data_IF_812257223372
#
_entry.id   IF_812257223372
#
_cell.length_a   1.000
_cell.length_b   1.000
_cell.length_c   1.000
_cell.angle_alpha   90.00
_cell.angle_beta   90.00
_cell.angle_gamma   90.00
#
_symmetry.space_group_name_H-M   'P 1'
#
loop_
_entity.id
_entity.type
_entity.pdbx_description
1 polymer ?
#
# COMPACT_ATOMS: atom_id res chain seq x y z
N UNK A 1 32.10 21.18 -30.94
CA UNK A 1 30.97 21.97 -29.60
C UNK A 1 31.40 23.77 -30.10
N UNK A 2 30.02 24.13 -30.47
CA UNK A 2 30.13 25.70 -30.84
C UNK A 2 30.77 26.39 -29.46
N UNK A 3 31.13 27.73 -29.15
CA UNK A 3 31.04 28.59 -28.44
C UNK A 3 30.19 29.56 -28.17
N UNK A 4 29.66 29.56 -27.20
CA UNK A 4 28.71 30.78 -27.62
C UNK A 4 28.68 32.16 -26.41
N UNK A 5 29.01 33.28 -26.79
CA UNK A 5 29.37 34.16 -26.45
C UNK A 5 27.74 34.79 -25.22
N UNK A 6 28.44 35.27 -24.37
CA UNK A 6 27.09 36.03 -23.24
C UNK A 6 26.73 37.21 -24.14
N UNK A 7 25.42 37.96 -24.30
CA UNK A 7 25.10 39.37 -24.30
C UNK A 7 24.61 40.08 -23.29
N UNK A 8 24.13 39.40 -22.72
CA UNK A 8 23.59 40.02 -21.23
C UNK A 8 22.22 38.61 -20.68
N UNK A 9 21.44 39.79 -19.78
CA UNK A 9 20.16 39.28 -19.16
C UNK A 9 19.01 39.52 -20.25
N UNK A 10 17.81 38.35 -20.25
CA UNK A 10 16.56 39.05 -20.58
C UNK A 10 16.22 39.98 -19.97
N UNK A 11 14.66 40.28 -20.73
CA UNK A 11 13.77 41.47 -20.27
C UNK A 11 13.26 41.02 -18.63
N UNK A 12 12.98 39.55 -18.46
CA UNK A 12 12.48 38.76 -17.33
C UNK A 12 13.66 39.18 -16.45
N UNK A 13 14.81 38.89 -16.43
CA UNK A 13 16.06 38.70 -15.24
C UNK A 13 16.51 37.42 -15.37
N UNK A 14 15.51 36.66 -15.58
CA UNK A 14 15.36 35.19 -15.71
C UNK A 14 16.39 34.09 -16.61
N UNK A 15 16.41 34.53 -17.56
CA UNK A 15 17.09 33.88 -18.61
C UNK A 15 18.69 34.75 -19.09
N UNK A 16 19.42 34.14 -19.36
CA UNK A 16 20.74 35.12 -19.86
C UNK A 16 20.92 34.40 -21.40
N UNK A 17 21.11 35.44 -22.49
CA UNK A 17 21.28 35.52 -23.94
C UNK A 17 22.62 35.64 -24.23
N UNK A 18 22.32 34.29 -25.11
CA UNK A 18 23.63 33.44 -26.03
C UNK A 18 23.83 33.97 -26.94
N UNK A 19 25.02 34.33 -28.04
CA UNK A 19 24.98 34.30 -29.35
C UNK A 19 26.12 33.89 -29.87
N UNK A 20 25.98 33.48 -31.19
CA UNK A 20 27.11 32.38 -32.05
C UNK A 20 28.14 33.54 -32.87
N UNK A 21 29.23 33.59 -32.10
CA UNK A 21 30.24 34.66 -32.56
C UNK A 21 30.14 33.87 -34.18
N UNK A 22 30.27 33.06 -34.72
CA UNK A 22 30.57 32.69 -36.26
C UNK A 22 29.29 32.93 -37.13
N UNK A 23 28.40 33.11 -36.19
CA UNK A 23 26.97 33.63 -36.97
C UNK A 23 26.12 34.51 -36.42
N UNK A 24 26.83 35.90 -36.49
CA UNK A 24 26.19 37.46 -36.13
C UNK A 24 24.68 37.53 -36.66
N UNK A 25 23.79 37.30 -35.33
CA UNK A 25 22.24 37.12 -35.84
C UNK A 25 21.33 35.79 -34.64
N UNK A 26 21.89 34.95 -34.23
CA UNK A 26 21.35 33.88 -34.10
C UNK A 26 21.71 33.59 -32.09
N UNK A 27 20.66 34.22 -31.86
CA UNK A 27 20.15 34.18 -30.22
C UNK A 27 19.99 33.24 -30.01
N UNK A 28 20.30 32.53 -28.58
CA UNK A 28 20.08 31.70 -27.93
C UNK A 28 19.75 32.07 -26.62
N UNK A 29 18.48 31.77 -26.00
CA UNK A 29 18.21 31.96 -24.42
C UNK A 29 18.43 31.09 -23.60
N UNK A 30 18.94 30.94 -22.42
CA UNK A 30 19.27 29.88 -21.07
C UNK A 30 18.63 30.28 -20.34
N UNK A 31 17.96 29.53 -19.50
CA UNK A 31 17.24 29.84 -18.11
C UNK A 31 18.84 30.19 -16.81
N UNK A 32 18.42 30.98 -16.25
CA UNK A 32 19.31 31.66 -15.17
C UNK A 32 19.23 30.32 -13.85
N UNK A 33 18.95 29.45 -14.30
CA UNK A 33 18.65 28.22 -13.19
C UNK A 33 19.82 27.91 -12.23
N UNK A 34 19.67 27.31 -11.01
CA UNK A 34 20.45 26.46 -9.95
C UNK A 34 20.85 26.01 -10.38
N UNK A 35 20.91 25.43 -11.90
CA UNK A 35 21.86 24.26 -12.58
C UNK A 35 22.70 25.23 -13.59
N UNK A 36 22.64 26.00 -14.68
CA UNK A 36 23.58 26.78 -14.79
C UNK A 36 24.46 28.04 -13.67
N UNK A 37 23.78 28.21 -12.75
CA UNK A 37 24.58 28.67 -11.25
C UNK A 37 25.43 27.28 -10.60
N UNK A 38 25.03 26.74 -10.83
CA UNK A 38 26.22 25.46 -10.47
C UNK A 38 27.19 25.15 -11.16
N UNK A 39 27.11 24.81 -12.35
CA UNK A 39 27.54 24.65 -13.30
C UNK A 39 29.01 25.75 -13.84
N UNK A 40 28.43 27.23 -13.33
CA UNK A 40 29.64 28.30 -13.51
C UNK A 40 30.49 28.18 -12.42
N UNK A 41 29.93 27.55 -11.08
CA UNK A 41 30.59 27.56 -9.68
C UNK A 41 31.99 25.95 -9.61
N UNK A 42 31.57 25.64 -11.25
CA UNK A 42 32.02 23.89 -11.31
C UNK A 42 31.76 23.02 -10.21
N UNK A 43 30.34 23.45 -9.95
CA UNK A 43 30.03 22.13 -8.67
C UNK A 43 29.32 21.20 -9.42
N UNK A 44 30.22 20.26 -10.16
CA UNK A 44 29.34 18.94 -10.39
C UNK A 44 28.87 18.19 -9.76
N UNK A 45 28.98 18.18 -8.24
CA UNK A 45 28.40 17.57 -7.35
C UNK A 45 27.22 17.59 -6.83
N UNK A 46 27.32 18.97 -6.59
CA UNK A 46 25.46 20.12 -6.62
C UNK A 46 24.62 19.34 -8.26
N UNK A 47 25.44 19.38 -9.59
CA UNK A 47 24.83 19.22 -10.80
C UNK A 47 24.17 17.71 -10.41
N UNK A 48 25.19 16.64 -10.24
CA UNK A 48 24.82 15.46 -10.36
C UNK A 48 23.44 15.32 -8.77
N UNK A 49 23.24 16.32 -8.05
CA UNK A 49 22.18 16.29 -6.72
C UNK A 49 20.92 16.51 -7.12
N UNK A 50 21.06 17.57 -8.08
CA UNK A 50 20.22 18.38 -8.69
C UNK A 50 19.24 17.56 -9.36
N UNK A 51 20.26 16.64 -10.74
CA UNK A 51 19.62 16.02 -11.56
C UNK A 51 19.15 14.31 -10.85
N UNK A 52 19.58 13.83 -9.49
CA UNK A 52 19.07 12.95 -8.52
C UNK A 52 17.69 13.67 -8.10
N UNK A 53 17.46 14.98 -7.45
CA UNK A 53 16.32 15.61 -6.98
C UNK A 53 15.29 15.54 -7.79
N UNK A 54 15.39 16.13 -9.23
CA UNK A 54 14.74 15.69 -10.20
C UNK A 54 14.17 14.77 -10.51
N UNK A 55 14.96 13.65 -10.19
CA UNK A 55 15.05 12.07 -10.50
C UNK A 55 14.08 11.71 -9.87
N UNK A 56 14.21 12.08 -7.82
CA UNK A 56 12.76 11.57 -7.12
C UNK A 56 11.60 12.47 -7.14
N UNK A 57 11.67 13.31 -7.50
CA UNK A 57 10.40 14.48 -8.27
C UNK A 57 9.93 13.07 -9.19
N UNK A 58 10.06 12.20 -9.50
CA UNK A 58 9.11 11.53 -10.41
C UNK A 58 9.10 9.73 -9.37
N UNK A 59 7.81 9.71 -9.55
CA UNK A 59 7.69 8.42 -8.84
C UNK A 59 8.20 7.23 -8.93
N UNK A 60 8.80 6.39 -8.16
CA UNK A 60 9.78 5.47 -8.14
C UNK A 60 8.76 4.40 -8.52
N UNK A 61 9.46 3.41 -9.42
CA UNK A 61 8.80 2.18 -9.94
C UNK A 61 8.20 1.15 -8.88
N UNK A 62 8.64 1.36 -7.81
CA UNK A 62 7.92 0.70 -6.03
C UNK A 62 6.99 1.33 -5.48
N UNK A 63 7.05 2.56 -5.77
CA UNK A 63 5.98 3.52 -5.38
C UNK A 63 4.82 3.22 -6.20
N UNK A 64 4.83 3.19 -7.53
CA UNK A 64 3.97 3.06 -8.65
C UNK A 64 3.10 1.87 -8.23
N UNK A 65 3.50 0.43 -8.27
CA UNK A 65 3.18 -0.80 -7.65
C UNK A 65 2.95 -0.88 -6.53
N UNK A 66 3.41 -0.30 -5.29
CA UNK A 66 2.40 -0.26 -4.61
C UNK A 66 1.06 0.56 -4.13
N UNK A 67 0.83 1.62 -5.49
CA UNK A 67 -0.15 2.50 -5.11
C UNK A 67 -0.94 1.72 -5.86
N UNK A 68 -0.96 1.18 -6.85
CA UNK A 68 -1.73 0.18 -7.87
C UNK A 68 -2.19 -1.58 -7.06
N UNK A 69 -0.90 -1.88 -6.20
CA UNK A 69 -1.46 -2.91 -5.08
C UNK A 69 -2.65 -2.51 -4.24
N UNK A 70 -2.29 -1.43 -3.76
CA UNK A 70 -3.91 -0.54 -2.85
C UNK A 70 -4.78 -0.18 -3.33
N UNK A 71 -5.05 -0.51 -4.87
CA UNK A 71 -6.31 -0.12 -5.25
C UNK A 71 -6.38 1.20 -6.66
N UNK A 72 -5.42 2.01 -6.63
CA UNK A 72 -5.35 3.34 -7.24
C UNK A 72 -5.31 2.58 -8.42
N UNK A 73 -5.97 3.46 -9.45
CA UNK A 73 -6.01 3.33 -10.89
C UNK A 73 -5.21 3.47 -11.44
N UNK A 74 -4.49 3.25 -12.30
CA UNK A 74 -3.59 3.60 -13.47
C UNK A 74 -3.78 4.82 -13.74
N UNK A 75 -5.11 5.69 -13.88
CA UNK A 75 -5.24 7.36 -14.23
C UNK A 75 -4.84 8.06 -13.17
N UNK A 76 -5.40 7.58 -11.86
CA UNK A 76 -5.01 8.37 -10.51
C UNK A 76 -3.45 8.35 -10.60
N UNK A 77 -2.88 6.94 -10.29
CA UNK A 77 -1.24 7.12 -10.30
C UNK A 77 -0.32 8.04 -11.15
N UNK A 78 -1.11 8.00 -12.31
CA UNK A 78 -0.35 9.07 -13.56
C UNK A 78 -0.32 10.19 -13.38
N UNK A 79 -1.79 10.91 -12.58
CA UNK A 79 -1.99 12.09 -12.64
C UNK A 79 -1.37 12.32 -11.05
N UNK A 80 -1.18 12.04 -9.92
CA UNK A 80 -0.24 12.12 -8.85
C UNK A 80 0.97 12.36 -9.27
N UNK A 81 1.58 10.88 -10.09
CA UNK A 81 3.04 11.31 -10.38
C UNK A 81 3.21 12.31 -11.37
N UNK A 82 2.41 12.86 -12.10
CA UNK A 82 2.51 13.84 -13.25
C UNK A 82 3.16 13.17 -14.52
N UNK A 83 2.96 11.79 -14.78
CA UNK A 83 3.40 11.12 -15.68
C UNK A 83 2.20 10.41 -16.27
N UNK A 84 3.14 10.24 -17.85
CA UNK A 84 1.94 9.71 -18.69
C UNK A 84 1.54 8.31 -18.51
N UNK A 85 0.35 7.92 -18.66
CA UNK A 85 -0.43 6.61 -18.60
C UNK A 85 0.67 5.65 -19.02
N UNK A 86 1.08 5.54 -20.44
CA UNK A 86 1.62 4.42 -20.94
C UNK A 86 2.77 4.26 -20.51
N UNK A 87 3.14 4.96 -19.32
CA UNK A 87 4.31 4.85 -18.85
C UNK A 87 4.69 3.98 -17.06
N UNK A 88 3.34 4.40 -16.63
CA UNK A 88 2.29 3.63 -15.16
C UNK A 88 2.00 2.27 -15.76
N UNK A 89 1.58 2.43 -16.67
CA UNK A 89 1.15 1.01 -17.20
C UNK A 89 1.78 -0.17 -17.38
N UNK A 90 3.51 0.01 -18.03
CA UNK A 90 4.48 -1.03 -18.35
C UNK A 90 5.20 -1.46 -16.06
N UNK A 91 4.35 -0.64 -15.65
CA UNK A 91 5.00 -1.25 -14.10
C UNK A 91 3.55 -1.73 -13.40
N UNK A 92 2.84 -1.15 -13.81
CA UNK A 92 1.59 -1.52 -13.44
C UNK A 92 0.92 -2.92 -13.97
N UNK A 93 0.95 -3.21 -14.77
CA UNK A 93 0.81 -4.83 -15.51
C UNK A 93 1.07 -6.04 -14.80
N UNK A 94 2.18 -6.17 -14.05
CA UNK A 94 2.43 -7.58 -13.49
C UNK A 94 1.72 -7.35 -11.94
N UNK A 95 1.54 -6.50 -11.14
CA UNK A 95 0.27 -5.85 -10.09
C UNK A 95 -1.19 -6.14 -10.23
N UNK A 96 -1.63 -5.74 -11.46
CA UNK A 96 -2.68 -5.97 -11.98
C UNK A 96 -3.45 -7.43 -12.43
N UNK A 97 -2.30 -8.37 -13.04
CA UNK A 97 -1.84 -9.27 -12.77
C UNK A 97 -2.60 -10.27 -11.96
N UNK A 98 -1.39 -9.99 -10.75
CA UNK A 98 -1.63 -10.29 -9.08
C UNK A 98 -3.26 -9.92 -8.52
N UNK A 99 -3.49 -8.55 -8.93
CA UNK A 99 -4.54 -7.94 -8.53
C UNK A 99 -6.01 -9.26 -9.05
N UNK A 100 -6.11 -9.40 -10.48
CA UNK A 100 -6.74 -10.17 -11.35
C UNK A 100 -6.76 -11.82 -11.07
N UNK A 101 -5.31 -12.54 -10.30
CA UNK A 101 -5.39 -13.41 -9.93
C UNK A 101 -6.24 -13.72 -8.68
N UNK A 102 -5.94 -13.01 -7.71
CA UNK A 102 -6.47 -12.83 -6.15
C UNK A 102 -7.71 -12.93 -6.60
N UNK A 103 -8.44 -11.79 -7.46
CA UNK A 103 -10.12 -11.55 -7.30
C UNK A 103 -9.83 -13.31 -7.76
N UNK A 104 -10.02 -14.13 -9.09
CA UNK A 104 -10.35 -15.20 -9.42
C UNK A 104 -9.94 -16.52 -8.45
N UNK A 105 -9.21 -16.17 -7.56
CA UNK A 105 -8.91 -17.13 -6.29
C UNK A 105 -10.21 -16.70 -5.11
N UNK A 106 -10.40 -15.74 -4.40
CA UNK A 106 -11.27 -15.15 -3.92
C UNK A 106 -12.79 -15.49 -4.10
N UNK A 107 -13.16 -15.75 -5.78
CA UNK A 107 -14.21 -16.32 -6.01
C UNK A 107 -14.50 -17.23 -6.07
N UNK A 108 -13.50 -18.20 -5.82
CA UNK A 108 -12.90 -19.70 -5.92
C UNK A 108 -13.56 -19.88 -4.28
N UNK A 109 -13.73 -19.11 -3.03
CA UNK A 109 -12.96 -19.15 -1.67
C UNK A 109 -15.19 -19.53 -1.22
N UNK A 110 -14.77 -19.73 -0.15
CA UNK A 110 -15.97 -20.18 0.50
C UNK A 110 -16.38 -18.56 1.78
N UNK A 111 -17.70 -17.86 1.54
CA UNK A 111 -18.07 -16.82 2.60
C UNK A 111 -18.58 -17.38 3.46
N UNK A 112 -18.13 -17.04 4.53
CA UNK A 112 -18.77 -16.87 6.09
C UNK A 112 -20.11 -16.38 6.81
N UNK A 113 -20.54 -17.40 6.74
CA UNK A 113 -21.91 -16.68 7.08
C UNK A 113 -22.17 -17.02 8.58
N UNK A 114 -23.33 -16.97 9.47
CA UNK A 114 -23.31 -16.53 11.10
C UNK A 114 -23.33 -18.63 11.74
N UNK A 115 -23.80 -19.79 10.42
CA UNK A 115 -23.32 -21.28 11.02
C UNK A 115 -22.08 -21.57 10.30
N UNK A 116 -21.10 -20.65 9.67
CA UNK A 116 -19.85 -20.69 9.41
C UNK A 116 -19.46 -21.10 7.59
N UNK A 117 -18.33 -21.02 7.34
CA UNK A 117 -18.29 -21.31 6.16
C UNK A 117 -19.11 -21.49 4.69
N UNK A 118 -19.27 -21.31 3.68
CA UNK A 118 -20.74 -22.20 2.73
C UNK A 118 -19.80 -22.70 2.21
N UNK A 119 -20.90 -23.94 1.24
CA UNK A 119 -20.30 -25.48 0.48
C UNK A 119 -20.18 -24.69 -0.83
N UNK A 120 -20.80 -23.61 -0.67
CA UNK A 120 -20.77 -22.81 -2.34
C UNK A 120 -19.47 -21.85 -2.41
N UNK A 121 -19.10 -21.74 -3.43
CA UNK A 121 -17.75 -20.84 -3.71
C UNK A 121 -18.65 -19.00 -3.67
N UNK A 122 -18.01 -18.22 -3.48
CA UNK A 122 -18.19 -16.63 -3.74
C UNK A 122 -19.11 -16.93 -5.00
N UNK A 123 -18.60 -17.17 -6.34
CA UNK A 123 -18.83 -17.31 -7.42
C UNK A 123 -19.92 -17.46 -7.53
N UNK A 124 -20.22 -18.61 -7.07
CA UNK A 124 -21.67 -19.97 -7.14
C UNK A 124 -22.71 -19.24 -6.50
N UNK A 125 -22.50 -18.34 -5.01
CA UNK A 125 -23.63 -17.94 -4.72
C UNK A 125 -24.04 -16.49 -5.17
N UNK A 126 -22.94 -15.66 -5.80
CA UNK A 126 -23.21 -14.40 -6.16
C UNK A 126 -24.08 -14.93 -7.88
N UNK A 127 -23.53 -16.33 -8.27
CA UNK A 127 -24.44 -16.36 -9.78
C UNK A 127 -25.39 -16.54 -9.53
N UNK A 128 -25.84 -17.39 -8.76
CA UNK A 128 -27.38 -17.62 -8.18
C UNK A 128 -28.38 -16.43 -7.68
N UNK A 129 -27.51 -15.68 -6.97
CA UNK A 129 -28.10 -14.19 -6.71
C UNK A 129 -28.44 -13.46 -7.87
N UNK A 130 -27.97 -13.20 -8.89
CA UNK A 130 -28.07 -12.74 -10.05
C UNK A 130 -28.93 -13.10 -10.87
N UNK A 131 -28.95 -14.49 -10.65
CA UNK A 131 -29.87 -15.28 -11.72
C UNK A 131 -31.46 -15.52 -11.16
N UNK A 132 -31.45 -14.76 -9.74
CA UNK A 132 -32.75 -14.56 -9.02
C UNK A 132 -33.44 -13.47 -9.35
N UNK A 133 -32.50 -12.54 -9.52
CA UNK A 133 -32.55 -10.66 -9.42
C UNK A 133 -32.80 -10.98 -11.06
N UNK A 134 -32.66 -11.59 -12.10
CA UNK A 134 -32.51 -11.45 -13.81
C UNK A 134 -31.39 -10.42 -13.55
N UNK A 135 -29.81 -10.14 -13.25
CA UNK A 135 -28.98 -9.76 -14.04
C UNK A 135 -28.20 -10.82 -14.27
N UNK A 136 -27.40 -9.94 -15.49
CA UNK A 136 -26.20 -10.83 -16.34
C UNK A 136 -25.20 -10.49 -15.91
N UNK A 137 -24.69 -11.84 -15.90
CA UNK A 137 -22.84 -11.68 -15.21
C UNK A 137 -22.01 -11.22 -16.27
N UNK A 138 -22.84 -11.15 -17.31
CA UNK A 138 -21.53 -10.96 -18.20
C UNK A 138 -20.83 -9.58 -18.41
N UNK A 139 -21.96 -8.43 -17.77
CA UNK A 139 -21.63 -7.15 -17.98
C UNK A 139 -21.17 -6.39 -16.05
N UNK A 140 -20.18 -7.64 -15.79
CA UNK A 140 -19.32 -7.50 -14.20
C UNK A 140 -17.63 -7.20 -14.68
N UNK A 141 -17.80 -6.88 -13.60
CA UNK A 141 -16.08 -6.85 -13.33
C UNK A 141 -15.65 -7.47 -12.28
N UNK A 142 -14.50 -8.24 -11.89
CA UNK A 142 -13.45 -8.28 -10.39
C UNK A 142 -12.58 -7.61 -10.51
N UNK A 143 -12.37 -6.91 -9.34
CA UNK A 143 -10.50 -7.02 -9.16
C UNK A 143 -10.42 -7.03 -7.64
N UNK A 144 -9.22 -6.90 -7.60
CA UNK A 144 -9.19 -6.94 -5.82
C UNK A 144 -7.94 -5.76 -5.45
N UNK A 145 -7.72 -5.73 -4.18
CA UNK A 145 -6.32 -5.09 -3.84
C UNK A 145 -6.09 -4.96 -2.83
N UNK A 146 -4.63 -5.19 -1.84
CA UNK A 146 -4.69 -5.25 -0.71
C UNK A 146 -3.79 -4.15 0.19
N UNK A 147 -4.52 -3.17 0.65
CA UNK A 147 -4.24 -1.94 1.67
C UNK A 147 -3.03 -2.42 2.43
N UNK A 148 -2.85 -1.33 3.20
CA UNK A 148 -1.48 -1.05 4.05
C UNK A 148 -1.33 -2.00 5.26
N UNK A 149 -3.06 -2.76 5.32
CA UNK A 149 -2.94 -3.25 6.78
C UNK A 149 -3.10 -4.76 5.89
N UNK A 150 -2.59 -5.00 4.78
CA UNK A 150 -2.39 -6.43 4.59
C UNK A 150 -3.41 -7.03 4.22
N UNK A 151 -4.58 -6.68 4.45
CA UNK A 151 -5.85 -7.43 3.74
C UNK A 151 -6.21 -7.22 2.94
N UNK A 152 -6.32 -8.63 1.78
CA UNK A 152 -6.77 -8.84 0.51
C UNK A 152 -8.47 -8.14 0.54
N UNK A 153 -8.85 -6.82 -0.19
CA UNK A 153 -10.38 -6.97 -0.70
C UNK A 153 -10.37 -7.02 -2.15
N UNK A 154 -11.69 -7.85 -2.33
CA UNK A 154 -12.18 -8.04 -3.20
C UNK A 154 -13.43 -7.49 -3.81
N UNK A 155 -13.61 -6.56 -5.02
CA UNK A 155 -14.76 -5.63 -5.60
C UNK A 155 -15.23 -6.40 -6.57
N UNK A 156 -16.55 -6.86 -6.60
CA UNK A 156 -17.71 -6.86 -7.81
C UNK A 156 -18.25 -5.62 -7.80
N UNK A 157 -18.15 -5.14 -9.15
CA UNK A 157 -18.56 -3.82 -9.83
C UNK A 157 -18.92 -4.30 -10.97
N UNK A 158 -20.67 -4.36 -11.18
CA UNK A 158 -21.48 -4.43 -12.14
C UNK A 158 -22.63 -3.27 -12.04
N UNK A 159 -23.43 -3.39 -13.20
CA UNK A 159 -23.94 -1.38 -13.77
C UNK A 159 -25.27 -3.04 -14.28
N UNK A 160 -26.45 -1.60 -13.52
CA UNK A 160 -27.94 -2.16 -13.35
C UNK A 160 -28.72 -1.01 -13.68
N UNK A 161 -29.27 -0.93 -15.03
CA UNK A 161 -30.15 0.27 -15.68
C UNK A 161 -29.13 1.54 -15.73
N UNK A 162 -29.33 2.15 -14.69
CA UNK A 162 -28.35 3.70 -14.42
C UNK A 162 -27.64 3.75 -13.19
N UNK A 163 -27.31 2.81 -12.50
CA UNK A 163 -27.00 2.55 -11.10
C UNK A 163 -25.45 1.66 -11.50
N UNK A 164 -24.72 2.08 -10.71
CA UNK A 164 -23.69 1.98 -10.75
C UNK A 164 -23.23 1.01 -9.59
N UNK A 165 -23.09 -0.36 -9.32
CA UNK A 165 -23.31 -0.78 -7.79
C UNK A 165 -21.73 -1.40 -7.20
N UNK A 166 -21.34 -1.89 -6.16
CA UNK A 166 -20.00 -2.37 -6.04
C UNK A 166 -20.52 -2.95 -5.03
N UNK A 167 -19.64 -4.46 -4.84
CA UNK A 167 -19.58 -5.38 -3.66
C UNK A 167 -18.40 -5.51 -3.40
N UNK A 168 -17.70 -5.37 -1.87
CA UNK A 168 -16.36 -5.47 -1.50
C UNK A 168 -16.82 -7.22 -0.10
N UNK A 169 -15.81 -7.99 -0.57
CA UNK A 169 -15.48 -8.90 0.45
C UNK A 169 -13.80 -9.09 0.72
N UNK A 170 -13.87 -8.60 2.50
CA UNK A 170 -12.24 -9.59 2.88
C UNK A 170 -12.01 -10.75 2.49
N UNK A 171 -10.96 -11.40 2.22
CA UNK A 171 -10.37 -12.74 1.44
C UNK A 171 -9.18 -12.58 2.44
N UNK A 172 -9.71 -13.96 2.75
CA UNK A 172 -8.53 -14.67 3.74
C UNK A 172 -8.05 -16.07 3.43
N UNK A 173 -6.69 -16.19 2.29
CA UNK A 173 -5.95 -17.44 1.76
C UNK A 173 -6.16 -18.56 2.27
N UNK A 174 -6.64 -19.83 2.32
CA UNK A 174 -6.26 -20.90 3.12
C UNK A 174 -6.27 -22.16 2.19
N UNK A 175 -6.00 -22.99 3.07
CA UNK A 175 -5.63 -24.57 2.54
C UNK A 175 -6.53 -24.84 1.71
N UNK A 176 -7.79 -24.66 2.14
CA UNK A 176 -9.22 -25.29 1.36
C UNK A 176 -9.71 -24.06 0.46
N UNK A 177 -8.94 -23.34 -0.29
CA UNK A 177 -9.21 -22.16 -1.10
C UNK A 177 -9.74 -20.85 -0.50
N UNK A 178 -9.68 -20.52 0.91
CA UNK A 178 -9.69 -19.50 1.32
C UNK A 178 -11.72 -19.36 2.06
N UNK A 179 -11.46 -18.50 2.74
CA UNK A 179 -12.61 -17.34 3.18
C UNK A 179 -12.84 -16.09 2.77
N UNK A 180 -14.05 -15.86 2.61
CA UNK A 180 -14.39 -14.04 2.26
C UNK A 180 -15.16 -14.00 3.62
N UNK A 181 -15.34 -12.77 3.72
CA UNK A 181 -16.07 -12.08 4.82
C UNK A 181 -16.85 -11.01 3.97
N UNK A 182 -18.25 -10.63 3.88
CA UNK A 182 -18.68 -9.32 3.49
C UNK A 182 -18.72 -8.00 4.32
N UNK A 183 -18.17 -6.60 3.45
CA UNK A 183 -17.77 -5.64 3.88
C UNK A 183 -18.30 -4.90 4.10
N UNK A 184 -19.45 -4.65 2.94
CA UNK A 184 -20.88 -3.63 3.26
C UNK A 184 -22.53 -4.45 2.98
N UNK A 185 -23.37 -4.00 2.40
CA UNK A 185 -24.58 -4.34 2.39
C UNK A 185 -24.75 -5.05 0.86
N UNK A 186 -24.15 -4.47 0.05
CA UNK A 186 -24.43 -5.20 -1.37
C UNK A 186 -23.46 -6.48 -1.16
N UNK A 187 -22.73 -6.78 -0.78
CA UNK A 187 -21.90 -7.85 -0.67
C UNK A 187 -22.84 -8.40 0.32
N UNK A 188 -23.16 -8.54 1.42
CA UNK A 188 -24.23 -9.11 2.36
C UNK A 188 -25.80 -9.40 1.59
N UNK A 189 -26.21 -8.82 1.16
CA UNK A 189 -26.98 -9.04 0.16
C UNK A 189 -26.98 -9.99 -1.26
N UNK A 190 -26.03 -9.66 -2.00
CA UNK A 190 -25.02 -10.83 -2.82
C UNK A 190 -24.88 -12.09 -2.25
N UNK A 191 -24.74 -12.73 -1.20
CA UNK A 191 -24.56 -13.79 -0.40
C UNK A 191 -25.81 -13.91 0.06
N UNK A 192 -27.13 -13.31 0.52
CA UNK A 192 -28.17 -13.99 0.62
C UNK A 192 -28.77 -13.97 -0.92
N UNK A 193 -29.25 -15.53 -1.22
CA UNK A 193 -29.94 -15.75 -2.58
C UNK A 193 -31.73 -15.19 -2.60
N UNK A 194 -31.86 -15.35 -1.06
CA UNK A 194 -33.56 -14.93 -0.77
C UNK A 194 -33.48 -13.31 0.03
N UNK A 195 -33.27 -12.42 -0.84
CA UNK A 195 -33.57 -10.99 -0.18
C UNK A 195 -35.00 -10.72 0.19
N UNK A 196 -35.35 -11.51 1.63
CA UNK A 196 -36.27 -10.82 2.44
C UNK A 196 -36.30 -9.36 3.17
N UNK A 197 -35.01 -8.89 2.80
CA UNK A 197 -34.97 -7.40 3.00
C UNK A 197 -35.19 -6.41 2.04
N UNK A 198 -36.82 -6.12 2.91
CA UNK A 198 -37.33 -4.58 2.15
C UNK A 198 -36.58 -3.85 1.85
N UNK A 199 -36.44 -3.09 0.32
CA UNK A 199 -35.65 -2.49 0.01
C UNK A 199 -36.26 -1.31 0.41
N UNK A 200 -35.03 -0.31 1.21
CA UNK A 200 -35.26 0.75 2.19
C UNK A 200 -35.65 2.09 0.78
N UNK A 201 -36.65 2.23 1.00
CA UNK A 201 -37.48 3.18 -0.02
C UNK A 201 -36.61 4.43 0.34
N UNK A 202 -35.81 5.13 -0.86
CA UNK A 202 -35.31 6.18 -0.27
C UNK A 202 -36.78 7.42 -0.62
N UNK A 203 -37.03 7.83 0.70
CA UNK A 203 -38.10 9.31 0.50
C UNK A 203 -37.44 10.01 -0.73
N UNK A 204 -38.42 10.83 -1.23
CA UNK A 204 -38.26 11.39 -2.32
C UNK A 204 -37.72 12.67 -1.59
N UNK A 205 -36.82 13.19 -2.24
CA UNK A 205 -35.72 14.14 -1.80
C UNK A 205 -36.99 15.64 -2.05
N UNK A 206 -37.65 15.78 -1.08
CA UNK A 206 -38.73 17.29 -1.24
C UNK A 206 -38.15 18.60 -1.65
N UNK A 207 -38.71 19.27 -2.82
CA UNK A 207 -38.11 20.79 -3.06
C UNK A 207 -37.67 21.34 -1.15
N UNK A 208 -38.41 21.20 -0.05
CA UNK A 208 -38.23 22.16 1.00
C UNK A 208 -36.64 21.05 1.89
N UNK A 209 -37.05 19.84 1.41
CA UNK A 209 -35.45 18.66 2.30
C UNK A 209 -34.40 19.41 1.44
N UNK A 210 -34.47 19.69 -0.15
CA UNK A 210 -33.76 20.51 -0.97
C UNK A 210 -32.59 22.12 -0.73
N UNK A 211 -34.13 22.99 -0.12
CA UNK A 211 -33.65 23.89 0.10
C UNK A 211 -33.29 24.01 1.73
N UNK A 212 -33.50 22.79 2.51
CA UNK A 212 -32.98 22.73 3.99
C UNK A 212 -31.55 22.64 3.90
N UNK A 213 -31.56 21.72 2.80
CA UNK A 213 -29.29 21.40 2.55
C UNK A 213 -28.73 22.45 2.09
N UNK A 214 -29.39 23.25 0.94
CA UNK A 214 -29.10 24.75 0.36
C UNK A 214 -29.07 25.59 1.53
N UNK A 215 -29.76 25.59 2.45
CA UNK A 215 -29.49 26.78 3.57
C UNK A 215 -28.64 26.49 4.48
N UNK A 216 -27.60 27.47 4.68
CA UNK A 216 -26.50 27.35 5.31
C UNK A 216 -27.13 27.98 6.80
N UNK A 217 -26.76 26.79 7.40
CA UNK A 217 -27.07 27.06 8.84
C UNK A 217 -27.62 28.54 9.32
N UNK A 218 -28.05 29.69 8.84
CA UNK A 218 -28.27 30.50 9.77
C UNK A 218 -28.54 29.99 11.47
N UNK A 219 -27.19 30.58 12.50
CA UNK A 219 -27.63 30.41 13.44
C UNK A 219 -28.24 30.16 14.05
N UNK A 220 -29.24 28.82 14.38
CA UNK A 220 -30.46 29.18 15.41
C UNK A 220 -29.93 30.34 16.72
N UNK A 221 -30.71 31.64 17.06
CA UNK A 221 -30.02 31.87 18.09
C UNK A 221 -30.57 30.94 18.93
N UNK A 222 -29.70 30.79 19.94
CA UNK A 222 -29.90 29.73 21.28
C UNK A 222 -30.85 29.99 21.87
N UNK A 223 -32.02 29.15 22.17
CA UNK A 223 -33.48 29.04 23.04
C UNK A 223 -32.65 30.27 24.45
N UNK A 224 -32.81 31.29 24.80
CA UNK A 224 -32.97 31.72 26.55
C UNK A 224 -33.69 30.60 26.87
N UNK A 225 -32.41 29.88 27.80
CA UNK A 225 -32.68 29.21 28.93
C UNK A 225 -33.27 30.07 30.20
N UNK A 226 -34.92 30.25 29.70
CA UNK A 226 -35.34 30.69 31.08
C UNK A 226 -34.88 29.84 32.45
N UNK A 227 -34.21 30.70 33.10
CA UNK A 227 -33.15 30.12 34.09
C UNK A 227 -34.49 29.83 35.04
N UNK A 228 -35.00 28.47 35.70
CA UNK A 228 -36.03 28.23 36.71
C UNK A 228 -35.34 28.20 37.84
N UNK A 229 -35.58 28.84 38.65
CA UNK A 229 -35.54 29.61 40.16
C UNK A 229 -35.22 28.19 40.92
N UNK A 230 -33.90 27.93 42.10
CA UNK A 230 -33.61 27.19 41.95
C UNK A 230 -34.57 27.22 43.38
N UNK A 231 -35.42 25.90 43.30
CA UNK A 231 -36.26 25.33 44.61
C UNK A 231 -35.32 24.34 45.25
N UNK A 232 -35.11 24.79 46.56
CA UNK A 232 -34.22 24.00 47.55
C UNK A 232 -34.43 22.76 47.94
N UNK A 233 -33.47 21.96 47.52
CA UNK A 233 -33.78 20.28 47.32
C UNK A 233 -33.63 19.81 48.40
N UNK A 234 -34.08 19.67 50.00
CA UNK A 234 -33.89 18.42 50.95
C UNK A 234 -32.64 18.05 50.93
N UNK A 235 -31.99 18.07 51.42
CA UNK A 235 -30.78 16.51 51.40
C UNK A 235 -31.10 15.43 52.23
N UNK A 236 -31.11 14.27 51.79
CA UNK A 236 -31.51 13.31 52.67
C UNK A 236 -30.22 13.04 53.90
N UNK A 237 -29.92 12.79 54.86
CA UNK A 237 -29.08 12.50 55.80
C UNK A 237 -28.49 11.52 55.16
N UNK A 238 -27.33 11.09 55.94
CA UNK A 238 -26.32 9.83 55.39
C UNK A 238 -26.55 8.96 56.54
N UNK A 239 -27.44 7.73 56.41
CA UNK A 239 -27.27 6.08 57.52
C UNK A 239 -25.93 5.75 57.44
N UNK A 240 -25.70 4.97 58.24
CA UNK A 240 -24.83 4.84 59.10
C UNK A 240 -23.83 3.31 58.33
N UNK A 241 -22.59 3.65 58.48
CA UNK A 241 -21.64 2.42 58.08
C UNK A 241 -21.93 1.01 59.39
N UNK A 242 -22.01 -0.20 58.97
CA UNK A 242 -21.46 -1.36 59.75
C UNK A 242 -19.92 -1.50 58.98
N UNK A 243 -19.58 -1.06 60.41
CA UNK A 243 -17.79 -1.68 60.37
C UNK A 243 -17.89 -3.44 60.96
N UNK A 244 -16.67 -4.26 60.49
CA UNK A 244 -16.72 -5.56 60.19
C UNK A 244 -16.15 -6.28 61.22
N UNK A 245 -16.12 -7.64 60.80
CA UNK A 245 -15.41 -8.70 61.98
C UNK A 245 -15.87 -10.07 61.67
N UNK A 246 -15.55 -11.16 61.47
CA UNK A 246 -13.79 -11.46 61.25
C UNK A 246 -13.48 -12.59 60.25
N UNK A 247 -12.56 -12.80 60.51
CA UNK A 247 -11.28 -13.87 59.39
C UNK A 247 -11.94 -15.19 59.94
N UNK A 248 -12.07 -16.11 59.24
CA UNK A 248 -11.79 -17.68 58.92
C UNK A 248 -10.72 -17.92 58.15
N UNK A 249 -9.65 -18.41 58.25
CA UNK A 249 -8.30 -18.90 57.86
C UNK A 249 -8.74 -20.15 56.82
N UNK A 250 -8.22 -20.01 55.29
CA UNK A 250 -7.75 -21.15 55.01
C UNK A 250 -6.25 -20.84 54.46
N UNK A 251 -5.48 -21.65 54.57
CA UNK A 251 -3.86 -21.49 54.21
C UNK A 251 -3.54 -20.86 52.79
N UNK A 252 -2.31 -20.13 52.43
CA UNK A 252 -1.66 -19.95 51.35
C UNK A 252 -0.53 -21.02 51.36
N UNK A 253 -1.18 -22.12 50.20
CA UNK A 253 0.14 -23.00 49.94
C UNK A 253 0.68 -21.75 49.15
N UNK A 254 2.19 -22.02 49.50
CA UNK A 254 3.81 -21.55 48.91
C UNK A 254 4.12 -22.50 47.86
N UNK A 255 3.86 -21.84 46.44
CA UNK A 255 4.40 -22.96 45.78
C UNK A 255 5.66 -21.84 45.09
N UNK A 256 7.48 -22.27 45.65
CA UNK A 256 8.45 -21.84 45.70
C UNK A 256 8.77 -21.30 44.17
N UNK A 257 9.37 -19.94 43.88
CA UNK A 257 9.51 -19.55 42.74
C UNK A 257 11.64 -20.54 42.62
N UNK A 258 12.22 -21.26 42.16
CA UNK A 258 13.38 -21.83 41.63
C UNK A 258 13.99 -20.50 40.98
N UNK A 259 15.34 -19.84 41.07
CA UNK A 259 15.81 -19.07 40.08
C UNK A 259 16.75 -19.96 39.26
N UNK A 260 16.54 -19.02 38.27
CA UNK A 260 16.98 -19.57 36.78
C UNK A 260 18.72 -19.71 36.99
N UNK A 261 18.80 -21.52 36.63
CA UNK A 261 19.99 -21.87 36.10
C UNK A 261 20.83 -21.58 35.01
N UNK A 262 22.08 -21.46 34.30
CA UNK A 262 21.95 -20.57 33.58
C UNK A 262 22.74 -21.81 32.36
N UNK A 263 22.39 -21.77 31.18
CA UNK A 263 22.60 -22.46 29.87
C UNK A 263 23.45 -21.36 28.80
N UNK A 264 24.30 -22.09 28.20
CA UNK A 264 25.28 -21.14 27.65
C UNK A 264 25.48 -20.05 26.37
N UNK A 265 26.40 -19.03 26.32
CA UNK A 265 26.44 -18.13 25.07
C UNK A 265 26.81 -18.57 23.86
N UNK A 266 26.87 -18.24 23.17
CA UNK A 266 26.95 -18.65 22.08
C UNK A 266 28.79 -18.31 21.43
N UNK A 267 29.62 -18.79 20.57
CA UNK A 267 31.28 -18.17 20.85
C UNK A 267 31.25 -16.80 19.97
N UNK A 268 32.11 -16.20 20.11
CA UNK A 268 32.21 -15.00 19.84
C UNK A 268 32.75 -15.09 18.64
N UNK A 269 33.11 -14.35 17.56
CA UNK A 269 32.98 -13.66 15.91
C UNK A 269 34.65 -13.59 16.60
N UNK A 270 35.71 -13.91 15.66
CA UNK A 270 37.32 -13.59 15.79
C UNK A 270 37.47 -12.45 15.52
N UNK A 271 38.21 -11.03 16.65
CA UNK A 271 38.60 -10.09 16.62
C UNK A 271 39.81 -9.82 15.31
N UNK A 272 40.12 -9.45 14.95
CA UNK A 272 40.71 -8.48 13.98
C UNK A 272 41.79 -8.57 14.89
N UNK A 273 43.43 -9.04 14.91
CA UNK A 273 44.41 -8.20 15.28
C UNK A 273 44.68 -6.98 14.27
N UNK A 274 44.88 -6.11 14.94
CA UNK A 274 45.62 -4.74 14.24
C UNK A 274 46.74 -4.90 15.35
N UNK A 275 48.29 -5.37 14.34
CA UNK A 275 49.36 -5.19 14.88
C UNK A 275 50.00 -4.01 13.74
N UNK A 276 50.62 -3.07 13.91
CA UNK A 276 51.37 -1.91 13.32
C UNK A 276 52.52 -2.27 13.88
N UNK A 277 53.62 -2.01 13.26
CA UNK A 277 54.52 -1.93 11.87
C UNK A 277 55.91 -2.09 12.54
N UNK A 278 56.56 -2.69 11.35
CA UNK A 278 58.45 -3.00 11.66
C UNK A 278 58.97 -3.34 10.08
N UNK A 279 59.59 -2.34 9.66
CA UNK A 279 61.19 -2.71 9.05
C UNK A 279 61.01 -3.34 8.12
N UNK A 280 61.50 -3.13 6.55
CA UNK A 280 62.26 -3.30 6.08
C UNK A 280 63.59 -4.29 5.88
N UNK A 281 63.79 -5.34 5.05
CA UNK A 281 64.65 -4.83 4.14
C UNK A 281 64.31 -6.32 3.03
N UNK A 282 65.10 -6.75 1.81
CA UNK A 282 64.50 -6.84 0.49
C UNK A 282 65.13 -8.78 0.46
N UNK A 283 64.67 -9.17 -0.18
CA UNK A 283 65.24 -10.49 -1.64
C UNK A 283 64.71 -11.19 -2.21
N UNK A 284 64.68 -11.57 -3.31
CA UNK A 284 64.75 -12.09 -4.67
C UNK A 284 63.60 -12.65 -4.86
N UNK A 285 62.75 -12.62 -6.38
CA UNK A 285 61.47 -12.96 -7.24
C UNK A 285 61.74 -15.01 -7.76
N UNK A 286 60.78 -15.35 -7.22
CA UNK A 286 60.80 -16.60 -7.92
C UNK A 286 59.16 -16.60 -8.50
N UNK A 287 58.87 -17.11 -9.84
CA UNK A 287 57.29 -17.19 -10.44
C UNK A 287 56.10 -17.82 -9.63
N UNK A 288 55.06 -17.30 -10.31
CA UNK A 288 54.11 -18.44 -9.39
C UNK A 288 53.77 -19.46 -9.90
N UNK A 289 53.42 -20.46 -9.66
CA UNK A 289 52.84 -21.76 -10.19
C UNK A 289 51.22 -21.71 -10.18
N UNK A 290 51.47 -22.90 -12.02
CA UNK A 290 49.98 -23.24 -12.21
C UNK A 290 48.90 -23.59 -11.88
N UNK A 291 47.73 -22.80 -11.91
CA UNK A 291 46.64 -22.65 -11.36
C UNK A 291 45.55 -24.14 -11.65
N UNK A 292 45.58 -24.73 -11.07
CA UNK A 292 44.85 -26.28 -11.22
C UNK A 292 43.42 -25.81 -11.50
N UNK A 293 42.91 -26.32 -12.47
CA UNK A 293 41.20 -26.42 -12.20
C UNK A 293 40.67 -26.91 -11.34
N UNK A 294 39.71 -26.32 -10.96
CA UNK A 294 38.82 -26.65 -9.97
C UNK A 294 37.20 -27.55 -10.85
N UNK A 295 37.05 -28.55 -10.80
CA UNK A 295 35.47 -28.96 -11.24
C UNK A 295 34.78 -28.03 -10.94
N UNK A 296 33.75 -27.87 -11.61
CA UNK A 296 32.33 -27.30 -11.39
C UNK A 296 31.36 -28.54 -11.18
N UNK A 297 30.50 -27.99 -10.43
CA UNK A 297 29.07 -29.17 -10.23
C UNK A 297 28.65 -28.95 -11.48
N UNK A 298 27.74 -30.03 -12.16
CA UNK A 298 27.53 -30.69 -13.13
C UNK A 298 26.19 -30.59 -13.23
N UNK A 299 25.36 -29.45 -13.01
CA UNK A 299 24.06 -29.62 -13.21
C UNK A 299 23.78 -29.86 -14.50
N UNK A 300 22.68 -30.96 -13.96
CA UNK A 300 21.81 -31.38 -15.17
C UNK A 300 21.11 -30.03 -16.20
N UNK A 301 21.09 -30.53 -17.48
CA UNK A 301 20.83 -29.79 -18.34
C UNK A 301 19.06 -29.66 -18.34
N UNK A 302 18.51 -28.57 -19.25
CA UNK A 302 17.02 -28.12 -19.01
C UNK A 302 16.48 -29.41 -19.94
N UNK A 303 16.75 -30.12 -20.48
CA UNK A 303 16.32 -30.97 -21.70
C UNK A 303 16.55 -32.66 -20.64
N UNK A 304 16.95 -32.88 -19.90
CA UNK A 304 17.38 -33.96 -18.73
C UNK A 304 16.13 -33.72 -17.77
N UNK A 305 15.61 -32.57 -17.57
CA UNK A 305 14.71 -32.61 -16.58
C UNK A 305 13.08 -32.64 -17.07
N UNK A 306 12.69 -32.05 -18.40
CA UNK A 306 11.56 -32.52 -19.42
C UNK A 306 11.52 -33.93 -19.90
N UNK A 307 13.24 -34.72 -19.90
CA UNK A 307 12.68 -36.04 -20.93
C UNK A 307 13.14 -36.88 -20.50
N UNK A 308 13.23 -36.99 -18.91
CA UNK A 308 13.31 -37.75 -17.63
C UNK A 308 14.26 -39.29 -17.48
N UNK A 309 15.17 -38.83 -18.98
CA UNK A 309 16.06 -39.62 -19.52
C UNK A 309 17.15 -39.40 -18.84
N UNK A 310 18.64 -40.21 -18.18
CA UNK A 310 19.73 -39.59 -18.01
C UNK A 310 20.41 -40.25 -18.30
N UNK A 311 21.43 -38.74 -19.05
CA UNK A 311 22.67 -39.13 -20.29
C UNK A 311 23.74 -39.48 -19.95
N UNK A 312 24.25 -40.75 -19.23
CA UNK A 312 25.56 -40.90 -18.86
C UNK A 312 26.70 -40.61 -19.43
N UNK A 313 27.55 -40.10 -19.61
CA UNK A 313 28.85 -40.09 -19.95
C UNK A 313 29.80 -39.04 -18.85
#
# INVERSE_FOLDING_TARGET
MRALRVIGLDEDGKSVILEDPENRGERFTLPADERLRAALRGDLARLGQMQIEAGEAQMRPREIQARIRAGESIEQVAAAAGMPTHRIERFAYPVLLERSRTADLAQRAHPVREDGPDVQTLGEVVAHSFGLRGHDLSDTSWDSWRGDDGRWIVQLHWKTGRSDNRAHWAFHPGAQGGTVTALDDAAVDLMDPNPNRTLRTVRPVTQLARQALEATPVATPAPVAEEPAPVPVQAPAPAPAPAPAPVVAEKPVQEELPEPEPAPAPPPPPVKKEQEPAAEKPVRKDPPPKRGKKNHPIVPSWEDVLLGVRSNR
#
